data_IF_585239556119
#
_entry.id   IF_585239556119
#
_cell.length_a   1.000
_cell.length_b   1.000
_cell.length_c   1.000
_cell.angle_alpha   90.00
_cell.angle_beta   90.00
_cell.angle_gamma   90.00
#
_symmetry.space_group_name_H-M   'P 1'
#
loop_
_entity.id
_entity.type
_entity.pdbx_description
1 polymer ?
#
# COMPACT_ATOMS: atom_id res chain seq x y z
N UNK A 1 32.55 -48.66 52.23
CA UNK A 1 31.48 -48.43 52.96
C UNK A 1 30.33 -47.80 52.50
N UNK A 2 29.41 -48.40 51.99
CA UNK A 2 28.69 -49.44 52.66
C UNK A 2 28.12 -48.80 53.71
N UNK A 3 26.41 -48.44 53.60
CA UNK A 3 25.74 -48.85 54.53
C UNK A 3 24.15 -48.68 53.78
N UNK A 4 23.39 -49.60 53.84
CA UNK A 4 22.01 -49.95 53.20
C UNK A 4 20.84 -49.42 54.03
N UNK A 5 19.85 -49.28 53.35
CA UNK A 5 17.95 -49.30 53.35
C UNK A 5 17.82 -49.83 54.52
N UNK A 6 16.66 -48.98 55.33
CA UNK A 6 15.32 -50.17 54.75
C UNK A 6 14.23 -49.41 54.37
N UNK A 7 13.10 -50.17 53.77
CA UNK A 7 11.59 -50.29 53.36
C UNK A 7 10.74 -49.31 53.92
N UNK A 8 9.69 -49.35 53.02
CA UNK A 8 7.87 -49.72 53.51
C UNK A 8 7.06 -48.89 54.33
N UNK A 9 6.26 -48.32 53.33
CA UNK A 9 4.42 -48.78 54.03
C UNK A 9 3.50 -48.29 52.29
N UNK A 10 2.76 -49.64 52.55
CA UNK A 10 1.54 -49.31 51.43
C UNK A 10 0.48 -48.61 51.62
N UNK A 11 -0.13 -48.01 51.24
CA UNK A 11 -1.52 -47.45 51.54
C UNK A 11 -2.13 -47.66 50.42
N UNK A 12 -2.81 -48.82 50.19
CA UNK A 12 -3.96 -49.24 49.52
C UNK A 12 -5.18 -47.91 49.85
N UNK A 13 -5.74 -47.44 48.78
CA UNK A 13 -7.26 -47.01 48.67
C UNK A 13 -8.12 -47.35 47.54
N UNK A 14 -9.21 -48.41 47.46
CA UNK A 14 -10.26 -48.20 46.91
C UNK A 14 -10.75 -47.06 46.75
N UNK A 15 -10.97 -46.36 45.70
CA UNK A 15 -12.08 -45.33 45.67
C UNK A 15 -13.04 -46.09 44.29
N UNK A 16 -14.12 -46.08 44.40
CA UNK A 16 -15.38 -46.78 43.51
C UNK A 16 -15.58 -45.80 42.10
N UNK A 17 -15.60 -46.93 41.44
CA UNK A 17 -16.03 -46.58 39.86
C UNK A 17 -17.06 -46.08 40.26
N UNK A 18 -17.82 -44.78 39.99
CA UNK A 18 -19.01 -44.33 39.48
C UNK A 18 -18.49 -44.69 38.20
N UNK A 19 -19.77 -45.96 37.47
CA UNK A 19 -19.65 -45.33 36.04
C UNK A 19 -21.32 -44.68 35.80
N UNK A 20 -20.80 -43.38 35.63
CA UNK A 20 -21.65 -42.55 35.32
C UNK A 20 -22.02 -42.52 33.33
N UNK A 21 -23.19 -43.51 33.00
CA UNK A 21 -23.23 -43.56 32.02
C UNK A 21 -23.42 -41.77 31.16
N UNK A 22 -22.38 -41.11 30.44
CA UNK A 22 -22.45 -40.29 29.88
C UNK A 22 -22.73 -40.40 28.48
N UNK A 23 -24.57 -40.79 28.90
CA UNK A 23 -25.38 -40.24 27.34
C UNK A 23 -24.28 -38.87 26.30
N UNK A 24 -23.38 -39.69 25.78
CA UNK A 24 -23.16 -38.59 25.04
C UNK A 24 -24.28 -38.76 23.55
N UNK A 25 -24.77 -37.49 23.67
CA UNK A 25 -25.99 -37.31 22.65
C UNK A 25 -24.49 -36.40 21.94
N UNK A 26 -24.53 -37.30 20.80
CA UNK A 26 -23.96 -37.15 19.90
C UNK A 26 -25.10 -36.26 18.92
N UNK A 27 -25.38 -35.34 19.21
CA UNK A 27 -25.84 -34.12 18.60
C UNK A 27 -24.98 -33.95 17.35
N UNK A 28 -25.29 -34.58 16.02
CA UNK A 28 -24.64 -33.91 15.00
C UNK A 28 -24.70 -32.65 15.07
N UNK A 29 -23.13 -32.37 15.30
CA UNK A 29 -22.61 -31.04 15.10
C UNK A 29 -22.61 -31.12 13.58
N UNK A 30 -23.87 -31.13 12.98
CA UNK A 30 -23.93 -30.29 11.52
C UNK A 30 -23.79 -28.81 12.01
N UNK A 31 -22.81 -28.00 12.68
CA UNK A 31 -22.60 -27.12 12.53
C UNK A 31 -22.39 -26.43 10.88
N UNK A 32 -23.12 -25.84 10.52
CA UNK A 32 -23.63 -25.43 9.30
C UNK A 32 -22.03 -24.87 9.14
N UNK A 33 -21.31 -25.43 8.62
CA UNK A 33 -20.44 -24.21 7.29
C UNK A 33 -21.29 -24.61 6.11
N UNK A 34 -21.83 -23.30 6.16
CA UNK A 34 -22.74 -22.67 4.94
C UNK A 34 -21.24 -22.49 3.88
N UNK A 35 -21.31 -22.14 2.45
CA UNK A 35 -20.51 -22.11 1.83
C UNK A 35 -19.59 -21.03 2.11
N UNK A 36 -18.54 -20.84 2.13
CA UNK A 36 -17.25 -19.93 2.76
C UNK A 36 -17.47 -19.02 1.67
N UNK A 37 -17.48 -17.85 2.02
CA UNK A 37 -17.12 -16.63 1.07
C UNK A 37 -16.20 -16.79 0.03
N UNK A 38 -16.21 -16.40 -1.02
CA UNK A 38 -15.48 -16.23 -2.31
C UNK A 38 -13.86 -16.19 -1.45
N UNK A 39 -13.24 -16.69 -1.93
CA UNK A 39 -11.85 -16.14 -1.36
C UNK A 39 -11.26 -14.78 -1.53
N UNK A 40 -11.10 -13.78 -0.49
CA UNK A 40 -10.99 -12.50 -1.44
C UNK A 40 -9.63 -12.49 -2.12
N UNK A 41 -9.58 -11.87 -3.65
CA UNK A 41 -8.81 -11.74 -4.23
C UNK A 41 -7.99 -10.66 -4.03
N UNK A 42 -6.92 -10.68 -3.62
CA UNK A 42 -5.75 -9.28 -3.13
C UNK A 42 -4.87 -8.71 -4.20
N UNK A 43 -4.98 -7.64 -4.86
CA UNK A 43 -5.59 -6.48 -4.38
C UNK A 43 -6.45 -6.66 -5.15
N UNK A 44 -8.65 -6.73 -4.61
CA UNK A 44 -9.78 -6.39 -5.59
C UNK A 44 -9.55 -5.52 -7.12
N UNK A 45 -10.13 -5.33 -7.89
CA UNK A 45 -10.87 -4.69 -9.12
C UNK A 45 -10.76 -3.26 -8.65
N UNK A 46 -10.34 -2.18 -9.38
CA UNK A 46 -11.29 -1.00 -8.71
C UNK A 46 -12.46 -0.97 -8.80
N UNK A 47 -13.08 -0.46 -7.16
CA UNK A 47 -14.11 -0.41 -7.10
C UNK A 47 -15.06 0.79 -7.59
N UNK A 48 -14.38 1.44 -8.18
CA UNK A 48 -15.14 2.64 -8.96
C UNK A 48 -15.02 2.59 -10.54
N UNK A 49 -16.19 2.43 -11.42
CA UNK A 49 -15.72 2.57 -12.41
C UNK A 49 -15.23 4.09 -13.20
N UNK A 50 -14.18 3.48 -13.77
CA UNK A 50 -13.57 5.81 -14.81
C UNK A 50 -14.78 5.53 -15.44
N UNK A 51 -14.96 7.51 -15.95
CA UNK A 51 -15.38 7.59 -16.79
C UNK A 51 -14.79 8.12 -17.95
N UNK A 52 -15.28 8.84 -18.89
CA UNK A 52 -14.33 9.30 -20.33
C UNK A 52 -13.70 10.42 -19.74
N UNK A 53 -12.25 10.04 -19.47
CA UNK A 53 -11.21 11.15 -18.90
C UNK A 53 -10.17 12.05 -20.08
N UNK A 54 -10.54 10.95 -21.24
CA UNK A 54 -10.02 11.87 -22.62
C UNK A 54 -10.65 13.73 -22.11
N UNK A 55 -11.53 14.24 -22.19
CA UNK A 55 -12.08 15.88 -22.58
C UNK A 55 -11.26 16.47 -21.22
N UNK A 56 -11.19 15.85 -20.03
CA UNK A 56 -10.67 16.55 -19.06
C UNK A 56 -9.12 16.76 -19.66
N UNK A 57 -8.37 15.50 -19.97
CA UNK A 57 -7.05 15.95 -20.17
C UNK A 57 -6.32 17.00 -21.44
N UNK A 58 -8.02 16.58 -22.37
CA UNK A 58 -7.59 17.96 -23.51
C UNK A 58 -8.08 19.61 -23.46
N UNK A 59 -8.45 19.60 -22.62
CA UNK A 59 -8.84 20.93 -21.62
C UNK A 59 -9.14 20.99 -20.54
N UNK A 60 -7.61 20.64 -20.10
CA UNK A 60 -7.79 21.11 -18.41
C UNK A 60 -7.85 22.07 -17.48
N UNK A 61 -9.23 22.24 -16.73
CA UNK A 61 -9.72 23.37 -16.72
C UNK A 61 -8.58 24.11 -15.94
N UNK A 62 -8.52 25.45 -15.66
CA UNK A 62 -7.73 26.47 -15.22
C UNK A 62 -7.75 26.29 -13.73
N UNK A 63 -6.86 26.31 -12.81
CA UNK A 63 -6.58 25.81 -11.59
C UNK A 63 -7.18 24.25 -10.89
N UNK A 64 -7.47 24.13 -10.04
CA UNK A 64 -8.01 22.85 -10.03
C UNK A 64 -8.51 22.26 -10.97
N UNK A 65 -8.51 20.93 -11.27
CA UNK A 65 -9.67 20.12 -11.36
C UNK A 65 -10.68 20.49 -10.95
N UNK A 66 -11.86 20.87 -11.85
CA UNK A 66 -12.78 21.12 -11.81
C UNK A 66 -13.48 19.48 -11.21
N UNK A 67 -14.98 19.76 -10.65
CA UNK A 67 -15.52 18.01 -9.70
C UNK A 67 -15.59 17.41 -11.06
N UNK A 68 -15.88 18.02 -12.34
CA UNK A 68 -16.16 17.04 -13.76
C UNK A 68 -14.80 16.22 -13.93
N UNK A 69 -13.89 16.88 -13.33
CA UNK A 69 -12.05 16.20 -14.35
C UNK A 69 -12.04 14.93 -12.93
N UNK A 70 -12.54 15.14 -11.79
CA UNK A 70 -12.08 14.23 -10.87
C UNK A 70 -13.24 13.17 -10.78
N UNK A 71 -14.34 13.38 -11.15
CA UNK A 71 -15.49 12.62 -11.44
C UNK A 71 -15.04 11.67 -12.60
N UNK A 72 -14.57 11.88 -13.26
CA UNK A 72 -14.02 10.13 -14.58
C UNK A 72 -13.58 9.43 -13.56
N UNK A 73 -12.39 9.34 -12.83
CA UNK A 73 -11.68 8.40 -11.99
C UNK A 73 -12.71 8.14 -10.90
N UNK A 74 -12.99 9.07 -9.88
CA UNK A 74 -14.13 9.14 -8.98
C UNK A 74 -15.02 8.65 -9.15
N UNK A 75 -15.54 8.61 -10.37
CA UNK A 75 -17.53 7.84 -10.76
C UNK A 75 -18.39 9.35 -10.12
N UNK A 76 -17.87 10.32 -10.08
CA UNK A 76 -18.71 11.21 -9.58
C UNK A 76 -18.56 11.83 -7.72
N UNK A 77 -17.90 11.54 -7.50
CA UNK A 77 -17.27 11.69 -5.83
C UNK A 77 -16.87 13.27 -6.27
N UNK A 78 -17.52 14.32 -5.30
CA UNK A 78 -17.13 14.97 -5.27
C UNK A 78 -15.52 15.37 -4.54
N UNK A 79 -14.78 15.93 -5.06
CA UNK A 79 -13.63 16.44 -4.43
C UNK A 79 -13.98 17.56 -3.12
N UNK A 80 -15.08 17.24 -2.36
CA UNK A 80 -15.41 18.06 -1.28
C UNK A 80 -14.23 17.27 -0.18
N UNK A 81 -13.43 17.98 0.17
CA UNK A 81 -12.44 18.04 1.82
C UNK A 81 -13.02 16.99 2.76
N UNK A 82 -14.57 17.54 2.69
CA UNK A 82 -15.29 16.78 3.55
C UNK A 82 -15.61 15.85 3.09
N UNK A 83 -16.23 15.25 1.88
CA UNK A 83 -16.55 13.90 1.49
C UNK A 83 -15.45 13.09 1.25
N UNK A 84 -14.02 13.08 1.70
CA UNK A 84 -13.04 12.08 1.66
C UNK A 84 -13.64 10.97 2.08
N UNK A 85 -13.60 10.09 1.47
CA UNK A 85 -14.00 8.60 0.90
C UNK A 85 -13.86 8.00 2.61
N UNK A 86 -14.07 7.87 3.54
CA UNK A 86 -13.47 7.05 4.65
C UNK A 86 -13.40 5.97 4.36
N UNK A 87 -12.17 5.57 3.85
CA UNK A 87 -11.40 4.65 3.16
C UNK A 87 -11.52 3.49 4.66
N UNK A 88 -11.86 2.03 4.84
CA UNK A 88 -11.85 1.37 5.74
C UNK A 88 -10.73 1.46 6.65
N UNK A 89 -10.95 1.01 8.14
CA UNK A 89 -9.97 0.29 9.25
C UNK A 89 -8.79 0.05 8.78
N UNK A 90 -7.72 0.16 9.06
CA UNK A 90 -6.44 -0.46 8.68
C UNK A 90 -6.78 -1.61 8.67
N UNK A 91 -7.18 -2.33 9.74
CA UNK A 91 -7.27 -3.89 9.59
C UNK A 91 -8.20 -4.89 8.40
N UNK A 92 -8.75 -3.52 7.67
CA UNK A 92 -9.38 -4.30 6.40
C UNK A 92 -8.64 -4.35 5.35
N UNK A 93 -7.05 -3.93 5.33
CA UNK A 93 -6.08 -3.87 4.16
C UNK A 93 -6.11 -5.59 3.43
N UNK A 94 -6.00 -5.58 2.60
CA UNK A 94 -5.82 -6.50 1.83
C UNK A 94 -4.33 -7.19 1.68
N UNK A 95 -3.27 -6.30 2.22
CA UNK A 95 -2.17 -6.96 2.96
C UNK A 95 -1.82 -6.41 3.97
N UNK A 96 -2.15 -7.05 5.35
CA UNK A 96 -1.32 -7.41 6.53
C UNK A 96 0.18 -6.89 6.68
N UNK A 97 0.54 -6.42 7.78
CA UNK A 97 1.87 -5.71 8.28
C UNK A 97 2.71 -7.58 7.92
N UNK A 98 4.17 -7.07 7.36
CA UNK A 98 4.66 -8.23 6.90
C UNK A 98 4.90 -8.84 5.75
N UNK A 99 3.40 -9.05 5.24
CA UNK A 99 2.92 -9.94 4.21
C UNK A 99 2.93 -8.84 2.83
N UNK A 100 3.67 -9.43 1.78
CA UNK A 100 3.56 -8.93 0.41
C UNK A 100 3.13 -9.65 -0.62
N UNK A 101 2.34 -8.20 -1.45
CA UNK A 101 2.01 -8.91 -2.66
C UNK A 101 2.95 -9.84 -3.50
N UNK A 102 2.11 -11.08 -3.95
CA UNK A 102 2.65 -12.35 -4.54
C UNK A 102 3.81 -12.13 -5.59
N UNK A 103 3.09 -10.75 -6.56
CA UNK A 103 3.94 -10.16 -7.17
C UNK A 103 5.08 -9.53 -6.66
N UNK A 104 5.25 -9.24 -5.83
CA UNK A 104 6.65 -8.47 -4.91
C UNK A 104 7.59 -9.96 -4.63
N UNK A 105 7.05 -10.79 -4.19
CA UNK A 105 7.62 -12.74 -4.02
C UNK A 105 8.38 -12.96 -5.31
N UNK A 106 7.48 -12.78 -6.05
CA UNK A 106 8.15 -13.38 -7.10
C UNK A 106 9.17 -12.33 -7.85
N UNK A 107 9.15 -11.60 -7.55
CA UNK A 107 10.40 -10.62 -8.76
C UNK A 107 11.79 -10.77 -7.43
N UNK A 108 11.06 -10.94 -6.77
CA UNK A 108 12.11 -10.49 -5.34
C UNK A 108 12.45 -11.80 -4.39
N UNK A 109 11.88 -12.81 -4.46
CA UNK A 109 11.82 -13.57 -3.09
C UNK A 109 11.74 -13.24 -1.88
N UNK A 110 11.90 -14.52 -1.14
CA UNK A 110 11.48 -14.55 0.15
C UNK A 110 12.70 -13.51 1.21
N UNK A 111 13.36 -13.11 0.71
CA UNK A 111 14.19 -11.86 0.87
C UNK A 111 13.82 -10.62 1.41
N UNK A 112 12.40 -10.06 0.97
CA UNK A 112 11.63 -8.82 1.17
C UNK A 112 11.06 -9.26 2.36
N UNK A 113 11.16 -7.74 2.99
CA UNK A 113 10.04 -7.93 4.31
C UNK A 113 9.04 -6.14 3.89
N UNK A 114 8.29 -6.63 3.71
CA UNK A 114 6.80 -5.75 2.86
C UNK A 114 6.59 -4.86 4.48
N UNK A 115 6.78 -3.45 4.28
CA UNK A 115 6.20 -2.19 5.45
C UNK A 115 4.92 -1.81 5.13
N UNK A 116 3.76 -1.94 6.09
CA UNK A 116 3.04 -1.00 5.93
C UNK A 116 3.29 0.17 6.45
N UNK A 117 2.59 0.95 5.62
CA UNK A 117 2.41 2.31 5.99
C UNK A 117 0.94 2.91 6.77
N UNK A 118 1.31 3.73 8.04
CA UNK A 118 0.03 3.88 8.79
C UNK A 118 -0.75 5.07 7.97
N UNK A 119 -1.61 5.08 8.36
CA UNK A 119 -3.08 5.86 7.44
C UNK A 119 -2.14 7.65 7.24
N UNK A 120 -1.70 7.81 8.83
CA UNK A 120 -1.33 9.23 9.26
C UNK A 120 0.32 9.25 8.63
N UNK A 121 0.61 8.51 8.18
CA UNK A 121 2.26 8.61 7.43
C UNK A 121 2.18 9.17 5.78
N UNK A 122 0.55 9.14 5.75
CA UNK A 122 0.42 9.35 3.97
C UNK A 122 0.17 11.07 4.55
N UNK A 123 0.83 12.01 3.26
CA UNK A 123 0.19 12.96 3.46
C UNK A 123 0.92 13.99 2.04
N UNK A 124 -0.41 14.79 2.19
CA UNK A 124 -0.16 15.76 0.74
C UNK A 124 0.62 16.83 1.60
N UNK A 125 2.21 16.83 0.79
CA UNK A 125 2.94 17.79 1.40
C UNK A 125 2.71 19.10 0.44
N UNK A 126 2.51 20.39 1.50
CA UNK A 126 2.24 21.85 0.95
C UNK A 126 3.89 21.81 -0.11
N UNK A 127 3.15 21.62 -1.47
CA UNK A 127 4.11 21.62 -2.28
C UNK A 127 3.72 23.89 -2.48
N UNK A 128 5.00 24.59 -2.65
CA UNK A 128 4.54 25.98 -2.69
C UNK A 128 4.13 26.26 -3.92
N UNK A 129 2.93 26.65 -3.95
CA UNK A 129 2.26 27.09 -5.23
C UNK A 129 1.72 26.58 -6.65
N UNK A 130 1.33 25.45 -6.07
CA UNK A 130 1.43 24.22 -7.19
C UNK A 130 -0.48 23.77 -7.89
N UNK A 131 -0.56 23.38 -8.66
CA UNK A 131 -1.88 23.32 -9.65
C UNK A 131 -2.29 22.12 -9.09
N UNK A 132 -1.60 20.98 -8.31
CA UNK A 132 -1.77 19.71 -7.82
C UNK A 132 -3.50 19.80 -7.45
N UNK A 133 -4.30 18.83 -7.90
CA UNK A 133 -5.61 18.33 -7.30
C UNK A 133 -5.31 16.89 -6.64
N UNK A 134 -5.31 17.20 -5.11
CA UNK A 134 -5.81 15.66 -4.38
C UNK A 134 -7.12 15.59 -3.49
N UNK A 135 -7.94 14.46 -4.19
CA UNK A 135 -9.13 14.36 -4.27
C UNK A 135 -9.12 12.80 -3.44
N UNK A 136 -9.85 12.43 -1.94
CA UNK A 136 -9.98 11.53 -1.20
C UNK A 136 -9.01 11.46 0.01
N UNK A 137 -9.03 10.72 1.04
CA UNK A 137 -7.85 10.47 2.30
C UNK A 137 -6.43 10.09 1.45
N UNK A 138 -5.08 10.56 1.44
CA UNK A 138 -4.25 9.87 1.29
C UNK A 138 -3.82 8.53 1.87
N UNK A 139 -4.06 8.71 2.77
CA UNK A 139 -3.70 7.18 3.83
C UNK A 139 -5.11 5.68 2.92
N UNK A 140 -5.86 6.45 1.95
CA UNK A 140 -6.08 5.16 1.44
C UNK A 140 -5.38 4.11 0.50
N UNK A 141 -4.41 4.99 -0.18
CA UNK A 141 -3.29 3.80 -0.49
C UNK A 141 -2.89 2.91 0.02
N UNK A 142 -2.85 3.12 1.52
CA UNK A 142 -2.45 1.98 2.24
C UNK A 142 -3.45 0.82 2.49
N UNK A 143 -4.47 0.68 2.05
CA UNK A 143 -5.68 -0.34 2.52
C UNK A 143 -5.41 -1.04 1.04
N UNK A 144 -5.23 -0.84 -0.08
CA UNK A 144 -5.04 -1.51 -1.50
C UNK A 144 -6.16 -2.06 -1.45
N UNK A 145 -7.55 -1.57 -1.54
CA UNK A 145 -8.87 -2.04 -1.89
C UNK A 145 -9.79 -2.11 -2.66
N UNK A 146 -9.14 -1.78 -3.93
CA UNK A 146 -9.63 -1.24 -5.29
C UNK A 146 -10.11 0.33 -5.25
N UNK A 147 -9.47 1.28 -4.17
CA UNK A 147 -10.13 2.77 -3.75
C UNK A 147 -8.45 3.40 -3.29
N UNK A 148 -8.50 4.55 -4.37
CA UNK A 148 -7.47 5.52 -4.01
C UNK A 148 -7.80 7.19 -3.33
N UNK A 149 -6.78 7.41 -2.93
CA UNK A 149 -6.95 8.85 -3.36
C UNK A 149 -6.60 9.53 -4.87
N UNK A 150 -6.87 10.39 -5.41
CA UNK A 150 -6.86 10.60 -6.81
C UNK A 150 -5.95 11.92 -7.14
N UNK A 151 -4.64 11.70 -7.69
CA UNK A 151 -3.87 12.93 -7.91
C UNK A 151 -3.83 13.36 -9.19
N UNK A 152 -4.62 14.63 -9.85
CA UNK A 152 -4.07 15.58 -11.29
C UNK A 152 -3.56 16.68 -10.92
N UNK A 153 -2.33 16.88 -11.90
CA UNK A 153 -1.83 17.85 -12.27
C UNK A 153 -2.05 18.35 -13.76
N UNK A 154 -2.56 19.58 -13.79
CA UNK A 154 -3.42 20.49 -14.82
C UNK A 154 -2.32 20.95 -15.59
N UNK A 155 -1.29 21.53 -15.34
CA UNK A 155 -0.23 22.46 -15.65
C UNK A 155 0.92 21.88 -15.80
N UNK A 156 2.00 22.62 -16.93
CA UNK A 156 3.23 22.19 -16.94
C UNK A 156 4.00 22.86 -16.12
N UNK A 157 3.41 24.18 -14.93
CA UNK A 157 4.12 24.76 -13.94
C UNK A 157 3.85 24.01 -12.53
N UNK A 158 4.72 23.06 -12.00
CA UNK A 158 4.15 22.72 -10.67
C UNK A 158 4.19 21.00 -10.67
N UNK A 159 4.11 20.35 -9.25
CA UNK A 159 4.69 19.19 -8.87
C UNK A 159 3.32 18.87 -8.22
N UNK A 160 2.60 17.53 -8.06
CA UNK A 160 1.89 17.18 -6.59
C UNK A 160 1.74 15.65 -7.04
N UNK A 161 1.62 15.36 -5.40
CA UNK A 161 1.90 14.34 -5.37
C UNK A 161 1.29 13.63 -3.71
N UNK A 162 1.10 11.73 -3.80
CA UNK A 162 0.97 11.16 -2.53
C UNK A 162 2.50 11.17 -1.83
N UNK A 163 2.69 11.98 -0.54
CA UNK A 163 4.02 11.62 -0.07
C UNK A 163 3.66 10.62 1.22
N UNK A 164 4.72 9.74 1.45
CA UNK A 164 4.72 8.90 2.59
C UNK A 164 6.54 8.96 3.42
N UNK A 165 6.19 8.89 4.98
CA UNK A 165 7.27 8.61 5.71
C UNK A 165 7.18 7.20 5.62
N UNK A 166 8.69 7.23 5.64
CA UNK A 166 8.76 5.73 6.37
C UNK A 166 9.50 5.44 7.87
N UNK A 167 9.71 6.40 8.51
CA UNK A 167 10.20 6.11 9.55
C UNK A 167 11.03 5.42 10.07
N UNK A 168 10.58 4.44 10.90
CA UNK A 168 11.53 3.23 11.47
C UNK A 168 11.27 1.99 10.68
N UNK A 169 10.45 1.93 9.66
CA UNK A 169 10.15 0.77 8.90
C UNK A 169 11.31 0.16 8.32
N UNK A 170 12.17 1.13 8.07
CA UNK A 170 13.52 0.74 7.09
C UNK A 170 14.56 0.75 7.95
N UNK A 171 15.24 -0.33 8.10
CA UNK A 171 16.56 -0.98 8.58
C UNK A 171 18.21 0.18 8.04
N UNK A 172 19.16 0.02 9.38
CA UNK A 172 20.07 1.07 8.74
C UNK A 172 20.76 0.81 7.63
N UNK A 173 20.89 -0.39 6.88
CA UNK A 173 21.34 -0.22 6.10
C UNK A 173 20.53 -1.34 4.83
N UNK A 174 20.28 -1.24 4.02
CA UNK A 174 19.77 -2.11 2.47
C UNK A 174 19.35 -1.59 1.32
N UNK A 175 18.59 -2.14 0.67
CA UNK A 175 17.73 -1.79 -0.62
C UNK A 175 16.14 -1.35 -0.63
N UNK A 176 16.11 -0.52 -1.32
CA UNK A 176 13.75 0.00 -0.70
C UNK A 176 13.49 -0.70 -2.53
N UNK A 177 12.52 -1.22 -2.34
CA UNK A 177 11.83 -1.65 -3.46
C UNK A 177 10.13 -1.04 -3.01
N UNK A 178 9.82 -0.80 -3.76
CA UNK A 178 8.17 -0.05 -3.80
C UNK A 178 7.01 -1.34 -4.88
N UNK A 179 6.48 -1.62 -4.30
CA UNK A 179 5.26 -2.13 -5.02
C UNK A 179 3.70 -1.05 -5.40
N UNK A 180 3.95 -0.41 -6.57
CA UNK A 180 2.65 0.44 -6.67
C UNK A 180 1.64 -0.09 -7.50
N UNK A 181 0.23 0.49 -6.58
CA UNK A 181 -0.56 -0.35 -8.16
C UNK A 181 -1.54 1.35 -8.32
N UNK A 182 -1.81 1.12 -9.12
CA UNK A 182 -2.13 2.88 -9.76
C UNK A 182 -2.60 2.44 -11.11
N UNK A 183 -3.99 3.48 -11.64
CA UNK A 183 -4.52 3.56 -12.75
C UNK A 183 -5.21 5.50 -13.15
N UNK A 184 -4.81 5.34 -14.36
CA UNK A 184 -4.94 6.85 -14.52
C UNK A 184 -3.98 6.91 -16.63
N UNK A 185 -3.76 8.07 -16.56
CA UNK A 185 -3.85 8.98 -17.60
C UNK A 185 -2.55 10.25 -17.37
N UNK A 186 -1.64 9.81 -18.40
CA UNK A 186 -0.53 10.90 -18.40
C UNK A 186 1.33 10.32 -17.63
N UNK A 187 2.10 10.51 -16.80
CA UNK A 187 2.70 10.25 -16.01
C UNK A 187 2.70 10.42 -14.81
N UNK A 188 3.71 9.70 -14.03
CA UNK A 188 4.02 10.19 -12.72
C UNK A 188 5.27 9.68 -12.55
N UNK A 189 6.05 10.15 -11.43
CA UNK A 189 7.55 9.80 -10.79
C UNK A 189 7.10 9.39 -9.56
N UNK A 190 8.18 8.10 -9.30
CA UNK A 190 8.20 7.76 -8.05
C UNK A 190 9.36 7.95 -7.82
N UNK A 191 9.46 9.04 -6.28
CA UNK A 191 10.84 9.34 -6.14
C UNK A 191 10.91 8.60 -4.90
N UNK A 192 12.23 8.47 -4.59
CA UNK A 192 12.71 8.07 -2.91
C UNK A 192 13.43 9.56 -2.22
N UNK A 193 12.80 9.48 -0.99
CA UNK A 193 13.07 10.68 -0.21
C UNK A 193 14.39 10.55 0.06
N UNK A 194 15.60 11.38 0.70
CA UNK A 194 16.03 11.31 1.71
C UNK A 194 16.55 11.93 2.49
N UNK A 195 15.58 13.23 2.91
CA UNK A 195 15.08 14.07 3.72
C UNK A 195 13.67 14.34 3.56
N UNK A 196 13.13 15.19 4.32
CA UNK A 196 12.12 15.96 4.38
C UNK A 196 12.37 16.97 2.94
N UNK A 197 11.13 17.00 2.28
CA UNK A 197 10.83 17.60 0.89
C UNK A 197 11.59 19.62 0.65
N UNK A 198 11.93 20.11 2.37
CA UNK A 198 12.11 21.58 2.24
C UNK A 198 14.10 21.30 2.22
N UNK A 199 14.40 20.07 2.22
CA UNK A 199 15.71 19.99 2.53
C UNK A 199 16.88 20.01 0.98
N UNK A 200 18.24 20.66 0.67
CA UNK A 200 18.38 21.30 -0.34
C UNK A 200 18.39 20.10 -1.55
N UNK A 201 18.55 19.24 -1.25
CA UNK A 201 18.70 17.68 -1.85
C UNK A 201 18.09 16.93 -1.68
N UNK A 202 16.60 16.62 -1.57
CA UNK A 202 15.56 15.35 -0.53
C UNK A 202 15.47 14.10 -1.86
N UNK A 203 15.98 14.62 -2.62
CA UNK A 203 15.53 13.13 -3.73
C UNK A 203 16.90 12.21 -3.71
N UNK A 204 16.62 10.78 -3.58
CA UNK A 204 17.72 10.31 -3.53
C UNK A 204 17.65 8.93 -4.85
N UNK A 205 16.39 8.81 -5.42
CA UNK A 205 16.05 8.42 -6.66
C UNK A 205 14.83 8.74 -7.30
N UNK A 206 14.70 8.23 -8.58
CA UNK A 206 13.03 8.68 -9.44
C UNK A 206 13.16 7.62 -10.30
N UNK A 207 11.94 7.20 -10.62
CA UNK A 207 11.48 6.45 -11.49
C UNK A 207 10.33 6.60 -12.10
N UNK A 208 10.53 6.72 -13.46
CA UNK A 208 9.09 7.14 -14.53
C UNK A 208 8.00 6.20 -14.26
N UNK A 209 6.71 6.51 -14.41
CA UNK A 209 5.69 5.34 -14.61
C UNK A 209 4.81 5.63 -15.43
N UNK A 210 4.35 5.47 -16.63
CA UNK A 210 3.86 5.77 -17.95
C UNK A 210 2.54 5.25 -17.59
N UNK A 211 1.50 6.31 -17.46
CA UNK A 211 -0.17 5.79 -17.11
C UNK A 211 -1.20 5.99 -18.50
N UNK A 212 -1.38 4.87 -19.03
CA UNK A 212 -2.24 4.35 -20.82
C UNK A 212 -3.75 4.16 -19.92
N UNK A 213 -3.94 3.63 -18.90
CA UNK A 213 -5.76 3.26 -19.23
C UNK A 213 -5.99 3.79 -17.84
N UNK A 214 -7.15 4.80 -17.49
CA UNK A 214 -8.12 4.83 -16.29
C UNK A 214 -8.85 3.88 -15.96
N UNK A 215 -9.22 2.84 -16.83
CA UNK A 215 -9.91 2.00 -16.26
C UNK A 215 -9.45 0.74 -15.29
N UNK A 216 -8.58 0.50 -15.83
CA UNK A 216 -7.42 -1.04 -15.45
C UNK A 216 -6.10 0.29 -14.13
N UNK A 217 -5.92 -1.07 -13.26
CA UNK A 217 -4.83 -0.80 -12.35
C UNK A 217 -3.80 -1.75 -12.69
N UNK A 218 -2.58 -0.67 -12.85
CA UNK A 218 -1.18 -1.14 -13.45
C UNK A 218 -0.77 -1.44 -11.96
N UNK A 219 -0.22 -2.95 -11.95
CA UNK A 219 1.01 -2.70 -10.87
C UNK A 219 2.72 -2.94 -11.46
N UNK A 220 3.15 -1.98 -10.33
CA UNK A 220 4.38 -1.86 -10.84
C UNK A 220 5.25 -2.00 -9.57
N UNK A 221 6.81 -3.08 -10.10
CA UNK A 221 7.26 -3.02 -9.18
C UNK A 221 8.92 -2.45 -8.80
N UNK A 222 9.46 -1.13 -8.48
CA UNK A 222 10.50 -1.07 -8.48
C UNK A 222 11.56 -1.70 -7.37
N UNK A 223 12.46 -2.19 -7.66
CA UNK A 223 13.23 -3.11 -7.43
C UNK A 223 14.14 -3.65 -8.50
N UNK A 224 14.37 -4.20 -9.48
CA UNK A 224 15.32 -5.00 -10.17
C UNK A 224 14.19 -4.51 -12.15
N UNK A 225 13.47 -3.49 -12.42
CA UNK A 225 13.24 -3.78 -13.40
C UNK A 225 15.10 -3.86 -14.71
N UNK A 226 15.02 -4.67 -15.13
CA UNK A 226 16.56 -4.75 -16.03
C UNK A 226 16.16 -4.69 -17.60
N UNK A 227 15.24 -4.33 -18.09
CA UNK A 227 14.45 -3.86 -19.56
C UNK A 227 14.47 -2.18 -19.28
N UNK A 228 14.76 -1.60 -18.26
CA UNK A 228 14.66 -0.17 -18.30
C UNK A 228 16.01 0.31 -17.55
N UNK A 229 16.65 -0.32 -17.04
CA UNK A 229 18.14 -0.45 -16.52
C UNK A 229 17.99 0.26 -14.69
N UNK A 230 16.57 0.32 -13.85
CA UNK A 230 16.28 0.83 -13.17
C UNK A 230 16.98 -0.34 -11.82
N UNK A 231 17.52 0.25 -11.22
CA UNK A 231 18.50 -0.20 -9.93
C UNK A 231 17.78 0.17 -8.49
N UNK A 232 17.19 -0.76 -7.33
CA UNK A 232 16.68 -0.30 -6.41
C UNK A 232 17.73 0.55 -5.56
N UNK A 233 17.33 1.44 -4.70
CA UNK A 233 17.80 2.49 -4.02
C UNK A 233 18.35 1.69 -2.70
N UNK A 234 19.53 2.12 -3.07
CA UNK A 234 20.91 1.11 -1.69
C UNK A 234 21.34 2.01 -0.87
N UNK A 235 21.21 2.01 0.08
CA UNK A 235 21.98 2.67 1.52
C UNK A 235 22.73 1.28 2.24
N UNK A 236 23.79 2.03 2.66
CA UNK A 236 25.02 1.31 4.06
C UNK A 236 24.60 2.06 4.91
N UNK A 237 24.72 3.04 5.69
CA UNK A 237 24.07 3.29 6.79
C UNK A 237 22.94 4.33 6.92
N UNK A 238 22.88 5.07 8.37
CA UNK A 238 22.08 5.88 8.76
C UNK A 238 21.54 7.21 7.93
N UNK A 239 23.06 7.52 8.12
CA UNK A 239 22.92 8.97 7.00
C UNK A 239 22.48 8.93 5.25
N UNK A 240 22.17 7.72 4.89
CA UNK A 240 21.17 8.00 3.80
C UNK A 240 20.59 6.95 3.73
N UNK A 241 19.80 6.74 4.72
CA UNK A 241 18.53 5.98 5.11
C UNK A 241 17.26 6.52 3.96
N UNK A 242 16.48 5.58 3.43
CA UNK A 242 15.80 6.49 2.87
C UNK A 242 14.14 7.17 4.07
N UNK A 243 14.09 8.51 3.98
CA UNK A 243 13.34 9.27 4.84
C UNK A 243 11.75 8.68 4.23
N UNK A 244 11.38 8.79 3.01
CA UNK A 244 10.60 8.26 2.58
C UNK A 244 10.07 8.50 1.38
N UNK A 245 9.11 8.03 0.89
CA UNK A 245 8.21 7.87 -0.98
C UNK A 245 7.42 8.96 -1.50
N UNK A 246 7.77 9.53 -2.44
CA UNK A 246 6.44 10.47 -3.26
C UNK A 246 6.17 9.64 -4.59
N UNK A 247 4.81 9.66 -4.53
CA UNK A 247 4.55 9.52 -6.01
C UNK A 247 3.71 10.90 -6.41
N UNK A 248 5.00 11.26 -7.18
CA UNK A 248 4.52 13.04 -7.79
C UNK A 248 4.44 12.90 -9.61
N UNK A 249 2.93 13.31 -9.62
CA UNK A 249 2.45 13.75 -11.43
C UNK A 249 3.79 14.37 -11.74
N UNK A 250 3.86 14.03 -13.10
CA UNK A 250 4.95 14.65 -14.08
C UNK A 250 4.42 15.13 -15.01
N UNK A 251 5.06 16.20 -15.26
CA UNK A 251 5.00 16.78 -16.84
C UNK A 251 6.42 16.24 -17.86
N UNK A 252 6.31 15.23 -18.55
CA UNK A 252 7.90 14.68 -19.05
C UNK A 252 7.44 15.68 -21.01
N UNK A 253 5.87 16.37 -21.24
CA UNK A 253 6.21 16.69 -22.84
C UNK A 253 5.14 18.11 -22.03
N UNK A 254 4.90 18.92 -23.44
CA UNK A 254 4.82 20.49 -23.73
C UNK A 254 3.22 20.44 -23.49
N UNK A 255 2.39 19.31 -23.36
CA UNK A 255 1.45 19.10 -22.92
C UNK A 255 1.02 18.14 -22.23
N UNK A 256 1.23 17.52 -20.66
CA UNK A 256 0.89 16.77 -19.97
C UNK A 256 0.17 16.93 -18.75
N UNK A 257 -1.25 17.53 -18.60
CA UNK A 257 -2.45 16.93 -17.80
C UNK A 257 -2.02 15.33 -17.22
N UNK A 258 -2.07 15.03 -16.11
CA UNK A 258 -1.53 14.21 -15.58
C UNK A 258 -2.62 13.85 -14.53
N UNK A 259 -3.39 12.26 -14.78
CA UNK A 259 -4.71 12.29 -13.87
C UNK A 259 -4.82 11.25 -13.25
N UNK A 260 -4.37 10.58 -12.37
CA UNK A 260 -4.34 9.29 -11.29
C UNK A 260 -4.99 8.85 -10.22
N UNK A 261 -5.27 7.63 -10.09
CA UNK A 261 -5.71 7.23 -9.19
C UNK A 261 -4.86 6.31 -8.00
N UNK A 262 -4.01 6.02 -7.04
CA UNK A 262 -3.52 5.26 -6.39
C UNK A 262 -3.89 4.52 -5.42
N UNK A 263 -4.16 2.98 -5.80
CA UNK A 263 -4.61 2.56 -4.96
C UNK A 263 -4.12 1.44 -3.99
N UNK A 264 -2.59 1.31 -3.82
CA UNK A 264 -1.75 0.79 -3.49
C UNK A 264 -0.49 1.03 -3.06
N UNK A 265 0.44 1.25 -2.26
CA UNK A 265 1.51 1.22 -1.83
C UNK A 265 1.95 0.26 -0.90
N UNK A 266 3.20 0.02 -1.58
CA UNK A 266 3.69 -1.13 -0.25
C UNK A 266 5.21 -1.18 -0.46
N UNK A 267 5.66 -0.30 0.14
CA UNK A 267 7.16 -0.16 0.36
C UNK A 267 7.66 -1.55 0.70
N UNK A 268 9.13 -1.92 0.64
CA UNK A 268 9.40 -3.26 1.17
C UNK A 268 10.80 -2.70 0.90
N UNK A 269 11.63 -3.49 2.38
CA UNK A 269 13.38 -3.53 2.15
C UNK A 269 13.49 -5.02 1.79
N UNK A 270 14.77 -5.15 1.66
CA UNK A 270 15.85 -6.02 1.00
C UNK A 270 17.11 -5.93 1.67
N UNK A 271 17.58 -6.81 2.83
CA UNK A 271 18.93 -6.99 3.47
C UNK A 271 19.39 -6.86 2.24
N UNK A 272 20.82 -6.35 2.92
CA UNK A 272 22.59 -6.49 2.05
C UNK A 272 22.94 -7.16 2.32
#
# INVERSE_FOLDING_TARGET
MMVASPKLLRATAWSALYLVPLAVALAPTTACFGPLPEALTCPPAAKVKAGNCLPVLENPPMGCFGSEALSCLGGGRLCDAEAAVDCPAEEASCFPDGDCPDAVVEAVGDGATCARIPRSDFGFEDFPDQFACVCGAPGCGSICDGVGPIVGLSTNEGYGGLVMTLGDLVPDSGRLGLYVRLRGLGSATVVVLTGPFDAPDPVGAAYPVALTSAEEFSEVIYYQEKSVGIEPYSWSGPQDKPYGVGIIAGSTMELVTSLYEVDCVIPFVVPN
#
